data_IF_986626236438
#
_entry.id   IF_986626236438
#
_cell.length_a   1.000
_cell.length_b   1.000
_cell.length_c   1.000
_cell.angle_alpha   90.00
_cell.angle_beta   90.00
_cell.angle_gamma   90.00
#
_symmetry.space_group_name_H-M   'P 1'
#
loop_
_entity.id
_entity.type
_entity.pdbx_description
1 polymer ?
#
# COMPACT_ATOMS: atom_id res chain seq x y z
N UNK A 1 -3.84 8.99 2.35
CA UNK A 1 -3.07 9.54 2.09
C UNK A 1 -1.96 9.82 3.42
N UNK A 2 -0.75 9.89 3.22
CA UNK A 2 0.18 10.24 4.73
C UNK A 2 0.24 12.07 4.52
N UNK A 3 -0.47 12.48 5.03
CA UNK A 3 0.23 13.92 4.98
C UNK A 3 0.91 14.74 6.19
N UNK A 4 1.14 13.99 7.35
CA UNK A 4 2.25 14.33 8.40
C UNK A 4 3.86 14.49 7.87
N UNK A 5 4.25 15.43 8.37
CA UNK A 5 5.85 15.71 7.90
C UNK A 5 6.91 14.43 8.81
N UNK A 6 6.13 13.98 9.93
CA UNK A 6 6.77 13.33 11.16
C UNK A 6 5.98 12.17 11.31
N UNK A 7 6.49 10.19 11.39
CA UNK A 7 6.21 9.69 11.76
C UNK A 7 6.86 9.76 13.32
N UNK A 8 6.35 9.63 14.57
CA UNK A 8 6.57 10.03 15.88
C UNK A 8 8.33 10.61 15.67
N UNK A 9 9.55 9.83 15.61
CA UNK A 9 10.91 10.87 15.36
C UNK A 9 11.28 11.16 14.14
N UNK A 10 10.81 10.06 13.17
CA UNK A 10 11.06 10.00 11.94
C UNK A 10 10.71 11.14 10.96
N UNK A 11 11.58 12.03 10.25
CA UNK A 11 10.81 12.77 9.95
C UNK A 11 11.11 12.67 8.32
N UNK A 12 10.10 13.10 7.08
CA UNK A 12 9.92 13.16 5.86
C UNK A 12 10.89 13.87 4.99
N UNK A 13 11.58 12.83 4.18
CA UNK A 13 12.38 13.50 3.46
C UNK A 13 12.26 14.29 2.12
N UNK A 14 11.22 14.27 2.09
CA UNK A 14 10.48 14.86 0.93
C UNK A 14 8.88 15.30 1.18
N UNK A 15 8.50 16.30 0.50
CA UNK A 15 7.05 16.83 0.68
C UNK A 15 6.17 15.75 0.11
N UNK A 16 4.82 15.79 0.41
CA UNK A 16 3.59 15.07 0.26
C UNK A 16 3.62 15.83 -1.02
N UNK A 17 2.91 14.81 -2.51
CA UNK A 17 3.16 15.06 -3.93
C UNK A 17 1.58 16.14 -3.66
N UNK A 18 0.78 15.97 -2.76
CA UNK A 18 -0.57 16.74 -2.62
C UNK A 18 -0.76 17.10 -1.06
N UNK A 19 -1.29 18.06 -1.13
CA UNK A 19 -1.58 18.96 0.28
C UNK A 19 -2.91 18.79 0.62
N UNK A 20 -3.54 18.79 1.66
CA UNK A 20 -4.92 18.67 2.20
C UNK A 20 -6.01 19.83 1.64
N UNK A 21 -5.42 20.71 1.40
CA UNK A 21 -6.09 22.30 0.61
C UNK A 21 -6.46 21.96 -0.79
N UNK A 22 -5.31 20.60 -1.82
CA UNK A 22 -5.04 20.24 -3.14
C UNK A 22 -6.05 18.83 -3.08
N UNK A 23 -6.51 18.48 -2.08
CA UNK A 23 -7.11 16.91 -2.63
C UNK A 23 -8.57 17.18 -3.20
N UNK A 24 -8.61 16.12 -3.97
CA UNK A 24 -10.22 16.50 -4.72
C UNK A 24 -10.89 16.10 -3.51
N UNK A 25 -12.20 16.11 -3.70
CA UNK A 25 -12.98 15.78 -3.22
C UNK A 25 -12.76 14.12 -3.09
N UNK A 26 -13.38 13.35 -1.87
CA UNK A 26 -12.80 11.85 -2.01
C UNK A 26 -14.24 11.24 -1.45
N UNK A 27 -14.54 10.18 -2.29
CA UNK A 27 -15.06 9.52 -1.97
C UNK A 27 -15.19 8.16 -1.12
N UNK A 28 -13.80 7.72 -1.05
CA UNK A 28 -13.54 6.68 0.00
C UNK A 28 -12.02 6.88 0.28
N UNK A 29 -11.56 6.25 1.24
CA UNK A 29 -10.14 5.89 1.88
C UNK A 29 -9.81 4.43 2.08
N UNK A 30 -9.48 3.85 1.68
CA UNK A 30 -8.61 2.27 1.69
C UNK A 30 -7.54 2.65 2.73
N UNK A 31 -7.64 1.48 3.76
CA UNK A 31 -6.06 1.32 5.05
C UNK A 31 -6.18 -0.20 4.94
N UNK A 32 -4.38 -0.11 4.52
CA UNK A 32 -4.17 -1.25 4.59
C UNK A 32 -3.90 -2.01 5.74
N UNK A 33 -3.10 -1.33 6.84
CA UNK A 33 -3.42 -2.09 8.10
C UNK A 33 -3.02 -0.72 9.07
N UNK A 34 -2.66 -0.96 10.40
CA UNK A 34 -2.78 0.10 11.15
C UNK A 34 -1.41 0.82 11.55
N UNK A 35 -0.17 0.36 11.10
CA UNK A 35 1.28 1.08 11.07
C UNK A 35 1.20 2.65 10.65
N UNK A 36 1.74 3.64 11.54
CA UNK A 36 1.86 4.98 11.55
C UNK A 36 2.06 5.63 9.81
N UNK A 37 2.74 4.95 9.22
CA UNK A 37 2.84 5.24 7.64
C UNK A 37 1.50 4.64 6.84
N UNK A 38 0.84 3.84 7.29
CA UNK A 38 -0.56 3.60 6.73
C UNK A 38 -1.41 3.80 6.98
N UNK A 39 -1.75 4.17 8.04
CA UNK A 39 -2.61 4.87 9.26
C UNK A 39 -2.11 5.81 9.69
N UNK A 40 -2.47 7.47 9.53
CA UNK A 40 -2.28 8.73 9.97
C UNK A 40 -3.15 9.27 10.25
N UNK A 41 -3.38 9.22 11.71
CA UNK A 41 -4.28 10.03 12.43
C UNK A 41 -4.69 11.78 12.11
N UNK A 42 -3.44 12.41 12.21
CA UNK A 42 -3.50 14.15 11.44
C UNK A 42 -4.32 13.95 10.61
N UNK A 43 -3.91 13.19 9.41
CA UNK A 43 -4.84 13.07 8.09
C UNK A 43 -5.68 12.84 8.21
N UNK A 44 -6.00 12.08 8.61
CA UNK A 44 -7.59 11.07 8.48
C UNK A 44 -8.31 12.02 9.76
N UNK A 45 -8.38 12.38 10.52
CA UNK A 45 -9.21 13.73 11.15
C UNK A 45 -9.20 15.19 10.47
N UNK A 46 -8.45 15.60 9.50
CA UNK A 46 -8.70 16.69 8.45
C UNK A 46 -9.21 16.30 7.40
N UNK A 47 -9.29 14.87 6.72
CA UNK A 47 -10.52 14.33 6.19
C UNK A 47 -11.89 14.27 6.45
N UNK A 48 -11.91 14.09 7.50
CA UNK A 48 -13.20 14.13 8.47
C UNK A 48 -14.73 12.86 8.61
N UNK A 49 -15.76 13.50 8.46
CA UNK A 49 -16.41 12.17 8.66
C UNK A 49 -17.25 12.66 7.48
N UNK A 50 -16.59 12.68 6.30
CA UNK A 50 -17.77 13.60 4.92
C UNK A 50 -16.87 12.47 3.94
N UNK A 51 -16.18 11.36 4.06
CA UNK A 51 -15.67 10.52 3.75
C UNK A 51 -15.80 8.90 3.68
N UNK A 52 -16.31 7.85 3.32
CA UNK A 52 -16.21 6.39 3.51
C UNK A 52 -14.98 5.74 3.79
N UNK A 53 -14.65 4.96 4.95
CA UNK A 53 -13.50 4.82 5.35
C UNK A 53 -13.65 2.87 4.88
N UNK A 54 -12.89 2.52 3.73
CA UNK A 54 -12.53 0.88 4.18
C UNK A 54 -11.03 -0.03 4.85
N UNK A 55 -12.01 -0.70 5.57
CA UNK A 55 -10.27 -0.84 6.51
C UNK A 55 -10.41 -2.69 6.80
N UNK A 56 -9.23 -3.00 7.18
CA UNK A 56 -9.27 -4.66 7.43
C UNK A 56 -9.77 -4.45 8.60
N UNK A 57 -10.42 -5.61 9.16
CA UNK A 57 -11.16 -6.19 10.31
C UNK A 57 -10.17 -5.94 11.43
N UNK A 58 -11.54 -5.09 12.63
CA UNK A 58 -10.92 -4.60 13.81
C UNK A 58 -10.48 -3.42 14.01
N UNK A 59 -10.40 -2.74 12.68
CA UNK A 59 -10.21 -1.37 12.47
C UNK A 59 -11.01 -0.42 13.28
N UNK A 60 -12.41 -0.66 12.82
CA UNK A 60 -13.64 0.25 13.26
C UNK A 60 -13.61 1.04 14.79
N UNK A 61 -13.20 0.09 15.43
CA UNK A 61 -13.08 0.76 17.10
C UNK A 61 -12.20 1.81 16.59
N UNK A 62 -10.78 1.61 16.03
CA UNK A 62 -10.05 2.71 16.08
C UNK A 62 -10.47 4.03 15.35
N UNK A 63 -11.12 4.33 14.45
CA UNK A 63 -12.13 4.62 13.47
C UNK A 63 -12.78 5.72 14.68
N UNK A 64 -13.72 5.11 15.37
CA UNK A 64 -15.04 5.59 16.19
C UNK A 64 -14.41 6.44 17.17
N UNK A 65 -13.11 6.25 17.57
CA UNK A 65 -12.34 6.90 18.96
C UNK A 65 -11.70 8.05 18.16
N UNK A 66 -11.72 7.95 16.64
CA UNK A 66 -11.15 9.81 16.05
C UNK A 66 -12.74 10.27 15.77
N UNK A 67 -13.63 9.69 15.81
CA UNK A 67 -14.95 10.39 15.46
C UNK A 67 -15.48 10.01 14.46
N UNK A 68 -14.67 9.38 13.22
CA UNK A 68 -15.17 8.67 11.97
C UNK A 68 -15.84 7.54 12.17
N UNK A 69 -17.12 7.60 11.37
CA UNK A 69 -17.93 6.93 11.67
C UNK A 69 -18.57 6.03 10.28
N UNK A 70 -18.04 6.19 9.19
CA UNK A 70 -18.51 5.55 7.99
C UNK A 70 -17.37 4.93 7.55
N UNK A 71 -17.41 3.76 8.29
CA UNK A 71 -16.44 2.76 8.29
C UNK A 71 -16.76 1.80 7.40
N UNK A 72 -16.41 0.75 6.66
CA UNK A 72 -16.31 -0.53 6.53
C UNK A 72 -15.29 -1.79 6.91
N UNK A 73 -15.48 -2.47 7.56
CA UNK A 73 -14.57 -3.67 7.69
C UNK A 73 -14.38 -4.64 7.04
N UNK A 74 -13.64 -5.22 6.31
CA UNK A 74 -13.57 -6.70 5.18
C UNK A 74 -12.36 -7.18 6.19
N UNK A 75 -13.12 -8.33 6.03
CA UNK A 75 -11.83 -9.69 5.85
C UNK A 75 -11.40 -10.03 4.64
N UNK A 76 -10.58 -10.62 4.92
CA UNK A 76 -9.49 -11.56 3.32
C UNK A 76 -10.73 -11.83 2.27
N UNK A 77 -10.84 -11.54 1.35
CA UNK A 77 -11.68 -11.78 0.50
C UNK A 77 -12.84 -11.26 0.30
N UNK A 78 -13.11 -10.35 1.24
CA UNK A 78 -14.29 -9.86 1.45
C UNK A 78 -14.40 -8.72 0.78
N UNK A 79 -15.42 -7.84 0.42
CA UNK A 79 -15.86 -6.59 -1.19
C UNK A 79 -16.71 -6.03 -0.45
N UNK A 80 -16.54 -4.59 -0.58
CA UNK A 80 -17.65 -3.48 -1.22
C UNK A 80 -17.65 -2.70 -2.06
N UNK A 81 -18.95 -2.15 -2.40
CA UNK A 81 -19.01 -1.36 -3.70
C UNK A 81 -18.80 0.30 -2.78
N UNK A 82 -18.20 1.31 -3.72
CA UNK A 82 -18.34 2.60 -3.08
C UNK A 82 -18.11 3.33 -3.83
N UNK A 83 -18.75 4.48 -4.77
CA UNK A 83 -18.74 4.93 -5.48
C UNK A 83 -18.74 4.54 -6.96
N UNK A 84 -18.96 3.80 -7.15
CA UNK A 84 -19.06 2.34 -8.77
C UNK A 84 -17.61 2.08 -8.41
N UNK A 85 -16.96 1.70 -7.38
CA UNK A 85 -15.44 0.96 -7.91
C UNK A 85 -15.71 -0.12 -6.48
N UNK A 86 -15.45 -1.31 -7.23
CA UNK A 86 -15.51 -2.72 -6.45
C UNK A 86 -14.02 -2.57 -5.55
N UNK A 87 -14.51 -2.86 -4.08
CA UNK A 87 -13.12 -2.84 -3.40
C UNK A 87 -12.84 -4.43 -2.41
N UNK A 88 -11.94 -4.78 -3.05
CA UNK A 88 -11.51 -6.33 -2.31
C UNK A 88 -10.11 -6.42 -1.72
N UNK A 89 -10.86 -6.62 0.40
CA UNK A 89 -9.54 -7.08 0.50
C UNK A 89 -8.75 -8.03 0.22
N UNK A 90 -7.52 -7.82 -0.05
CA UNK A 90 -6.31 -9.28 -0.03
C UNK A 90 -5.44 -9.38 0.92
N UNK A 91 -5.63 -10.90 0.65
CA UNK A 91 -4.12 -10.89 1.99
C UNK A 91 -2.75 -10.66 1.50
N UNK A 92 -2.10 -10.35 3.02
CA UNK A 92 -0.79 -9.80 2.84
C UNK A 92 0.12 -11.02 3.72
N UNK A 93 1.41 -10.85 3.65
CA UNK A 93 2.55 -11.70 4.59
C UNK A 93 3.07 -10.23 5.43
N UNK A 94 2.22 -9.67 6.13
CA UNK A 94 2.80 -8.62 7.18
C UNK A 94 2.08 -8.57 8.67
N UNK A 95 2.08 -7.77 9.59
CA UNK A 95 1.50 -7.62 10.81
C UNK A 95 0.79 -6.26 11.34
N UNK A 96 0.40 -6.15 12.47
CA UNK A 96 0.05 -5.28 12.87
C UNK A 96 0.16 -4.52 14.24
N UNK A 97 0.43 -3.17 14.49
CA UNK A 97 0.75 -2.79 15.92
C UNK A 97 0.53 -1.00 15.92
N UNK A 98 0.38 -0.57 17.01
CA UNK A 98 0.22 0.95 17.49
C UNK A 98 0.45 1.01 18.86
N UNK A 99 0.39 0.19 19.55
CA UNK A 99 0.84 0.58 20.70
C UNK A 99 1.82 -0.71 21.39
N UNK A 100 2.26 -1.07 22.66
CA UNK A 100 3.25 -1.86 22.97
C UNK A 100 1.72 -3.29 23.29
N UNK A 101 0.58 -3.56 23.57
CA UNK A 101 -0.08 -4.49 24.03
C UNK A 101 -1.29 -5.12 22.73
N UNK A 102 -1.27 -4.34 21.33
CA UNK A 102 -2.26 -4.44 20.43
C UNK A 102 -1.41 -5.01 18.98
N UNK A 103 -0.24 -5.91 19.32
CA UNK A 103 0.10 -6.50 18.07
C UNK A 103 -0.89 -7.66 17.41
N UNK A 104 -1.35 -7.49 16.26
CA UNK A 104 -1.99 -8.43 15.41
C UNK A 104 -3.64 -8.44 16.07
N UNK A 105 -3.58 -7.53 16.70
CA UNK A 105 -5.21 -7.39 17.04
C UNK A 105 -6.35 -6.58 16.16
N UNK A 106 -5.84 -6.77 15.21
CA UNK A 106 -6.53 -5.89 13.57
C UNK A 106 -5.57 -6.59 12.79
N UNK A 107 -6.73 -6.98 11.33
CA UNK A 107 -6.13 -7.45 10.41
C UNK A 107 -5.66 -6.46 9.67
N UNK A 108 -4.69 -6.85 8.37
CA UNK A 108 -4.11 -6.24 7.25
C UNK A 108 -3.95 -6.70 6.19
N UNK A 109 -3.67 -6.22 5.06
CA UNK A 109 -3.49 -6.75 3.57
C UNK A 109 -3.84 -5.52 2.31
N UNK A 110 -3.70 -6.28 1.27
CA UNK A 110 -3.81 -4.96 0.03
C UNK A 110 -5.56 -5.10 -0.09
N UNK A 111 -4.97 -4.61 -1.44
CA UNK A 111 -6.77 -4.15 -2.41
C UNK A 111 -6.78 -3.76 -3.62
N UNK A 112 -7.85 -4.91 -3.99
CA UNK A 112 -7.94 -4.73 -5.56
C UNK A 112 -9.05 -3.84 -5.78
N UNK A 113 -8.90 -2.95 -6.46
CA UNK A 113 -9.64 -1.70 -6.94
C UNK A 113 -9.95 -2.26 -8.50
N UNK A 114 -11.33 -2.56 -8.45
CA UNK A 114 -11.99 -2.93 -9.85
C UNK A 114 -13.02 -1.88 -10.41
N UNK A 115 -13.18 -1.11 -11.49
CA UNK A 115 -13.88 -0.04 -12.12
C UNK A 115 -13.78 0.24 -13.19
N UNK A 116 -14.64 0.35 -14.48
CA UNK A 116 -14.81 0.84 -15.54
C UNK A 116 -13.78 -0.59 -16.07
N UNK A 117 -13.85 -1.81 -15.99
CA UNK A 117 -13.27 -3.39 -16.23
C UNK A 117 -11.59 -3.18 -16.59
N UNK A 118 -11.14 -1.95 -15.54
CA UNK A 118 -9.86 -2.04 -15.12
C UNK A 118 -9.56 -2.50 -13.79
N UNK A 119 -8.94 -3.23 -13.14
CA UNK A 119 -8.13 -3.82 -12.23
C UNK A 119 -6.53 -3.12 -11.42
N UNK A 120 -6.75 -2.69 -10.94
CA UNK A 120 -5.60 -1.97 -9.95
C UNK A 120 -5.59 -2.55 -8.58
N UNK A 121 -4.15 -3.57 -8.16
CA UNK A 121 -3.73 -3.76 -7.02
C UNK A 121 -2.83 -2.36 -5.90
N UNK A 122 -3.12 -2.70 -4.82
CA UNK A 122 -2.37 -2.39 -3.91
C UNK A 122 -2.34 -3.10 -2.87
N UNK A 123 -0.82 -3.38 -2.61
CA UNK A 123 -0.08 -4.43 -2.01
C UNK A 123 -0.54 -4.39 -0.47
N UNK A 124 -0.19 -3.18 -0.19
CA UNK A 124 0.46 -2.57 1.49
C UNK A 124 1.92 -2.69 1.52
N UNK A 125 1.75 -3.26 2.95
CA UNK A 125 3.50 -3.63 3.29
C UNK A 125 2.97 -4.72 3.37
N UNK A 126 3.97 -6.05 2.59
CA UNK A 126 3.99 -7.39 2.76
C UNK A 126 5.62 -8.15 1.94
N UNK A 127 5.86 -9.11 3.17
CA UNK A 127 7.27 -10.04 2.01
C UNK A 127 6.58 -10.54 1.56
N UNK A 128 7.10 -11.53 0.44
CA UNK A 128 6.89 -12.56 -0.26
C UNK A 128 6.01 -13.13 0.11
N UNK A 129 4.79 -13.84 -0.39
CA UNK A 129 4.59 -15.43 -0.42
C UNK A 129 3.64 -15.85 -1.35
N UNK A 130 3.22 -16.99 -1.54
CA UNK A 130 2.26 -17.29 -1.98
C UNK A 130 1.04 -17.36 -2.52
N UNK A 131 0.73 -16.02 -2.18
CA UNK A 131 -0.42 -15.63 -2.33
C UNK A 131 -0.88 -14.48 -3.33
N UNK A 132 0.66 -13.94 -3.64
CA UNK A 132 0.90 -13.01 -4.53
C UNK A 132 0.05 -13.98 -5.95
N UNK A 133 0.07 -14.96 -6.31
CA UNK A 133 -0.25 -16.18 -7.37
C UNK A 133 -1.75 -16.39 -7.36
N UNK A 134 -2.14 -17.09 -6.09
CA UNK A 134 -3.43 -16.98 -6.19
C UNK A 134 -4.83 -15.48 -6.24
N UNK A 135 -4.14 -14.43 -5.67
CA UNK A 135 -4.57 -12.88 -6.22
C UNK A 135 -4.66 -12.65 -7.80
N UNK A 136 -3.17 -12.93 -8.22
CA UNK A 136 -3.79 -12.57 -10.08
C UNK A 136 -4.48 -13.88 -10.26
N UNK A 137 -4.80 -15.20 -9.95
CA UNK A 137 -6.17 -15.76 -10.29
C UNK A 137 -7.10 -15.89 -9.90
N UNK A 138 -7.26 -15.05 -8.73
CA UNK A 138 -8.91 -14.90 -8.52
C UNK A 138 -9.34 -13.23 -9.26
N UNK A 139 -8.28 -12.59 -9.16
CA UNK A 139 -8.80 -11.24 -9.33
C UNK A 139 -8.22 -10.56 -10.54
N UNK A 140 -7.46 -11.72 -11.68
CA UNK A 140 -6.79 -10.91 -12.58
C UNK A 140 -8.05 -11.21 -13.29
N UNK A 141 -7.08 -9.90 -14.80
CA UNK A 141 -6.42 -10.03 -15.29
C UNK A 141 -5.90 -8.37 -14.31
N UNK A 142 -4.88 -8.14 -13.92
CA UNK A 142 -4.45 -6.95 -13.14
C UNK A 142 -3.85 -6.02 -14.31
N UNK A 143 -4.15 -4.51 -14.37
CA UNK A 143 -3.90 -3.99 -15.13
C UNK A 143 -2.52 -3.07 -14.26
N UNK A 144 -2.44 -2.82 -13.13
CA UNK A 144 -1.50 -2.27 -12.42
C UNK A 144 -1.19 -2.78 -11.05
N UNK A 145 0.19 -2.72 -10.70
CA UNK A 145 0.11 -3.64 -9.43
C UNK A 145 1.13 -2.82 -8.70
N UNK A 146 0.36 -1.60 -7.69
CA UNK A 146 1.27 -1.21 -6.52
C UNK A 146 2.27 -1.99 -5.90
N UNK A 147 3.25 -1.95 -5.37
CA UNK A 147 4.40 -2.79 -4.86
C UNK A 147 5.09 -1.99 -4.08
N UNK A 148 5.89 -2.55 -2.78
CA UNK A 148 6.53 -1.95 -1.94
C UNK A 148 7.84 -2.02 -2.16
N UNK A 149 8.93 -1.39 -2.87
CA UNK A 149 10.10 -1.64 -3.04
C UNK A 149 11.33 -1.08 -1.83
N UNK A 150 10.88 -0.55 -0.87
CA UNK A 150 11.79 0.05 0.29
C UNK A 150 11.55 -0.53 1.53
N UNK A 151 12.11 -0.04 2.31
CA UNK A 151 11.97 -0.80 3.97
C UNK A 151 12.04 -2.11 4.19
N UNK A 152 13.39 -2.51 3.66
CA UNK A 152 13.63 -4.08 2.86
C UNK A 152 14.80 -4.79 3.76
N UNK A 153 15.76 -3.41 4.28
CA UNK A 153 17.32 -4.28 5.48
C UNK A 153 17.27 -3.63 7.08
N UNK A 154 17.88 -4.76 7.58
CA UNK A 154 18.10 -5.42 7.22
C UNK A 154 17.81 -7.05 6.80
N UNK A 155 17.96 -7.52 5.70
CA UNK A 155 17.62 -8.59 5.30
C UNK A 155 16.95 -9.94 6.22
N UNK A 156 17.89 -10.14 7.48
CA UNK A 156 17.95 -11.21 8.24
C UNK A 156 16.50 -11.09 8.90
N UNK A 157 16.19 -9.41 9.24
CA UNK A 157 14.91 -8.86 10.09
C UNK A 157 14.05 -8.84 9.06
N UNK A 158 13.94 -8.07 8.18
CA UNK A 158 12.54 -7.50 7.38
C UNK A 158 12.22 -8.51 6.21
N UNK A 159 12.76 -9.39 6.29
CA UNK A 159 12.34 -10.45 4.99
C UNK A 159 10.67 -10.91 5.31
N UNK A 160 10.68 -11.79 6.41
CA UNK A 160 9.53 -12.08 7.09
C UNK A 160 7.97 -11.07 6.80
N UNK A 161 8.24 -9.64 7.13
CA UNK A 161 7.13 -8.92 6.84
C UNK A 161 7.33 -7.88 5.69
N UNK A 162 8.56 -7.77 5.00
CA UNK A 162 9.03 -6.75 3.33
C UNK A 162 9.43 -7.33 2.43
N UNK A 163 8.87 -7.00 1.58
CA UNK A 163 9.46 -7.37 0.21
C UNK A 163 11.16 -6.98 0.03
N UNK A 164 11.77 -6.96 -0.90
CA UNK A 164 13.51 -6.07 -1.39
C UNK A 164 12.64 -5.82 -2.92
N UNK A 165 13.05 -5.48 -3.66
CA UNK A 165 13.44 -4.62 -5.07
C UNK A 165 12.92 -6.50 -5.76
N UNK A 166 13.79 -7.05 -5.40
CA UNK A 166 13.91 -8.55 -6.19
C UNK A 166 12.72 -9.58 -6.13
N UNK A 167 12.24 -9.80 -4.63
CA UNK A 167 11.16 -10.13 -4.28
C UNK A 167 9.56 -9.27 -4.61
N UNK A 168 9.91 -8.15 -4.97
CA UNK A 168 9.00 -7.13 -5.44
C UNK A 168 8.47 -7.40 -7.13
N UNK A 169 9.76 -7.71 -7.65
CA UNK A 169 9.40 -7.87 -9.44
C UNK A 169 9.16 -9.42 -9.62
N UNK A 170 9.64 -10.35 -8.41
CA UNK A 170 8.89 -11.83 -8.53
C UNK A 170 7.02 -11.70 -8.10
N UNK A 171 6.76 -11.19 -7.25
CA UNK A 171 5.38 -10.83 -6.44
C UNK A 171 4.80 -10.11 -8.20
N UNK A 172 5.35 -9.35 -8.82
CA UNK A 172 4.58 -9.06 -10.34
C UNK A 172 4.19 -9.54 -10.95
N UNK A 173 5.22 -10.90 -11.44
CA UNK A 173 5.30 -11.70 -12.58
C UNK A 173 4.16 -12.69 -11.93
N UNK A 174 4.26 -13.48 -10.75
CA UNK A 174 3.06 -14.26 -9.82
C UNK A 174 1.61 -13.39 -9.97
N UNK A 175 1.58 -12.17 -9.98
CA UNK A 175 0.43 -11.49 -9.63
C UNK A 175 0.02 -11.94 -11.58
N UNK A 176 0.88 -12.06 -12.49
CA UNK A 176 0.47 -11.65 -13.57
C UNK A 176 0.05 -10.30 -14.31
N UNK A 177 0.23 -8.85 -13.51
CA UNK A 177 0.35 -7.97 -13.52
C UNK A 177 1.03 -7.29 -14.79
N UNK A 178 -0.17 -6.40 -15.33
CA UNK A 178 0.60 -5.46 -16.82
C UNK A 178 1.45 -5.04 -16.64
N UNK A 179 1.55 -3.54 -15.83
CA UNK A 179 2.32 -1.99 -15.10
C UNK A 179 2.73 -2.34 -13.65
N UNK A 180 3.66 -2.75 -13.36
CA UNK A 180 4.62 -2.23 -12.00
C UNK A 180 4.56 -0.93 -11.33
N UNK A 181 3.94 -0.79 -10.46
CA UNK A 181 4.35 0.61 -9.62
C UNK A 181 4.71 0.30 -8.59
N UNK A 182 5.89 1.41 -8.74
CA UNK A 182 6.87 1.12 -7.26
C UNK A 182 6.44 2.45 -6.47
N UNK A 183 6.10 1.93 -4.81
CA UNK A 183 5.66 2.46 -4.10
C UNK A 183 6.49 2.39 -2.80
N UNK A 184 6.17 2.84 -1.31
CA UNK A 184 7.31 2.65 -0.12
C UNK A 184 8.70 2.91 -0.05
N UNK A 185 8.73 3.85 -1.19
CA UNK A 185 10.53 4.53 -0.53
C UNK A 185 10.15 5.80 -1.12
N UNK A 186 11.86 5.99 -0.85
CA UNK A 186 12.20 7.71 -0.43
C UNK A 186 11.46 8.54 0.08
N UNK A 187 10.33 8.22 0.91
CA UNK A 187 9.71 9.18 1.61
C UNK A 187 9.68 8.98 2.97
N UNK A 188 9.76 7.79 3.99
CA UNK A 188 10.53 7.50 5.24
C UNK A 188 11.72 7.14 5.36
N UNK A 189 12.90 6.87 5.86
CA UNK A 189 13.75 6.24 5.73
C UNK A 189 13.64 5.50 7.20
N UNK A 190 12.63 4.13 7.31
CA UNK A 190 12.28 3.45 8.05
C UNK A 190 13.16 2.11 8.56
N UNK A 191 14.22 1.80 7.54
CA UNK A 191 15.51 0.99 7.49
C UNK A 191 16.50 0.96 7.10
N UNK A 192 17.41 0.62 7.23
CA UNK A 192 19.25 0.54 6.86
C UNK A 192 19.36 0.98 5.33
N UNK A 193 18.26 0.55 4.32
CA UNK A 193 18.93 0.53 2.96
C UNK A 193 19.00 2.24 2.59
N UNK A 194 19.77 2.67 1.92
CA UNK A 194 20.18 3.95 1.17
C UNK A 194 18.64 4.33 0.62
N UNK A 195 18.17 5.50 0.71
CA UNK A 195 17.09 5.92 0.00
C UNK A 195 16.82 5.70 -1.57
N UNK A 196 18.17 5.95 -2.00
CA UNK A 196 18.03 5.91 -3.82
C UNK A 196 18.43 4.65 -4.09
N UNK A 197 18.93 3.81 -3.64
CA UNK A 197 18.98 2.29 -3.43
C UNK A 197 17.41 1.89 -4.45
N UNK A 198 16.38 1.94 -3.88
CA UNK A 198 15.81 0.59 -3.94
C UNK A 198 14.93 1.00 -5.72
N UNK A 199 15.10 2.14 -5.96
CA UNK A 199 14.92 2.83 -8.04
C UNK A 199 15.85 2.13 -8.34
N UNK A 200 16.88 1.96 -7.99
CA UNK A 200 18.37 1.55 -8.72
C UNK A 200 18.73 0.04 -8.50
N UNK A 201 17.98 -0.90 -7.87
CA UNK A 201 17.96 -1.54 -7.56
C UNK A 201 16.94 -2.71 -8.58
N UNK A 202 15.96 -2.24 -8.30
CA UNK A 202 14.39 -2.77 -8.81
C UNK A 202 15.14 -2.64 -10.10
N UNK A 203 14.82 -1.43 -11.46
CA UNK A 203 15.58 -1.50 -12.22
C UNK A 203 16.93 -2.26 -12.78
N UNK A 204 17.59 -2.04 -12.13
CA UNK A 204 18.41 -3.54 -12.33
C UNK A 204 18.19 -5.38 -12.40
N UNK A 205 17.53 -5.68 -11.31
CA UNK A 205 16.73 -7.08 -11.34
C UNK A 205 15.42 -7.00 -12.49
N UNK A 206 14.57 -5.92 -13.16
CA UNK A 206 13.87 -5.46 -13.76
C UNK A 206 14.77 -6.02 -15.14
N UNK A 207 16.25 -5.20 -15.64
CA UNK A 207 16.93 -5.62 -16.78
C UNK A 207 17.32 -7.07 -16.96
N UNK A 208 17.93 -7.15 -16.00
CA UNK A 208 18.67 -8.86 -15.62
C UNK A 208 17.19 -10.06 -16.22
N UNK A 209 16.11 -9.70 -15.70
CA UNK A 209 15.07 -10.58 -15.96
C UNK A 209 14.01 -10.61 -17.54
N UNK A 210 14.95 -9.46 -18.03
CA UNK A 210 14.85 -9.18 -19.65
C UNK A 210 12.64 -8.62 -19.56
N UNK A 211 12.22 -8.40 -18.70
CA UNK A 211 10.96 -7.95 -18.61
C UNK A 211 10.90 -6.39 -19.32
N UNK A 212 9.51 -6.33 -20.25
CA UNK A 212 9.25 -5.01 -20.47
C UNK A 212 9.37 -3.52 -20.31
N UNK A 213 10.38 -3.10 -20.44
CA UNK A 213 11.06 -1.81 -19.76
C UNK A 213 9.57 -0.44 -19.70
N UNK A 214 8.50 -0.77 -20.68
CA UNK A 214 7.18 0.44 -20.88
C UNK A 214 6.41 -0.18 -19.68
N UNK A 215 6.31 -1.82 -18.66
CA UNK A 215 5.88 -1.84 -18.06
C UNK A 215 6.28 -1.86 -16.52
N UNK A 216 7.27 -0.90 -16.48
CA UNK A 216 8.26 -0.80 -15.15
C UNK A 216 7.68 0.85 -14.63
N UNK A 217 6.87 1.20 -13.82
CA UNK A 217 7.00 2.63 -13.73
C UNK A 217 7.53 2.95 -12.23
N UNK A 218 8.01 3.56 -11.91
CA UNK A 218 8.71 4.10 -11.03
C UNK A 218 8.12 5.89 -10.37
N UNK A 219 7.23 5.79 -10.77
CA UNK A 219 6.88 7.38 -10.06
C UNK A 219 7.79 8.36 -9.07
N UNK A 220 7.83 9.85 -9.74
CA UNK A 220 8.31 10.91 -8.77
C UNK A 220 7.13 11.26 -7.17
N UNK A 221 7.75 11.17 -6.43
CA UNK A 221 6.49 11.69 -5.33
C UNK A 221 5.21 12.80 -5.72
N UNK A 222 4.56 12.58 -6.06
CA UNK A 222 3.48 13.73 -6.36
C UNK A 222 3.17 13.57 -8.09
N UNK A 223 3.78 12.78 -8.76
CA UNK A 223 3.24 12.41 -10.79
C UNK A 223 2.02 11.50 -10.38
N UNK A 224 1.98 12.17 -11.54
CA UNK A 224 0.02 11.34 -11.84
C UNK A 224 0.38 10.44 -13.29
N UNK A 225 -0.12 9.30 -13.19
CA UNK A 225 0.73 8.64 -13.92
C UNK A 225 -0.87 7.98 -15.16
N UNK A 226 -1.03 7.98 -16.02
CA UNK A 226 -2.32 7.47 -16.40
C UNK A 226 -2.15 5.62 -16.98
N UNK A 227 -3.15 5.04 -16.95
CA UNK A 227 -3.46 3.84 -17.05
C UNK A 227 -3.92 3.18 -18.33
#
# INVERSE_FOLDING_TARGET
>A
PILSRRLALIERNVPPGLTHDTLPTLDVVTVSHNHFDHLDAPTLRRLGPGVRYVVPLGLAAWFERQGLRDVVELDWWQSTVVGGVTLTLVPAQHWSRRSLLDTDTTLWGGFVYEAGGQRVYHSGDTAYFSGFKLIGERCGPIDAAMLPIGAYDPRWFMRPQHMNPEDAVQAFVDLGARRFFAMHWGTFKLTDEPLDEPPAFTRRVWAERGLDPDALVIPAIGETVAL
#
